data_IF_847795890796
#
_entry.id   IF_847795890796
#
_cell.length_a   1.000
_cell.length_b   1.000
_cell.length_c   1.000
_cell.angle_alpha   90.00
_cell.angle_beta   90.00
_cell.angle_gamma   90.00
#
_symmetry.space_group_name_H-M   'P 1'
#
loop_
_entity.id
_entity.type
_entity.pdbx_description
1 polymer ?
#
# COMPACT_ATOMS: atom_id res chain seq x y z
N UNK A 1 -14.95 29.56 -46.07
CA UNK A 1 -13.13 28.63 -46.13
C UNK A 1 -12.60 29.71 -45.25
N UNK A 2 -12.87 30.75 -44.39
CA UNK A 2 -12.41 32.19 -43.75
C UNK A 2 -11.77 31.65 -42.24
N UNK A 3 -12.64 30.91 -41.31
CA UNK A 3 -12.11 30.58 -40.45
C UNK A 3 -10.82 29.96 -39.74
N UNK A 4 -9.87 29.01 -40.89
CA UNK A 4 -9.16 28.42 -40.37
C UNK A 4 -7.72 29.10 -40.60
N UNK A 5 -7.60 30.19 -41.31
CA UNK A 5 -6.75 30.77 -41.68
C UNK A 5 -6.20 31.77 -40.58
N UNK A 6 -6.97 32.33 -39.81
CA UNK A 6 -6.64 33.30 -38.57
C UNK A 6 -6.29 32.74 -37.46
N UNK A 7 -6.17 31.12 -36.93
CA UNK A 7 -6.07 30.32 -36.05
C UNK A 7 -4.58 30.20 -35.55
N UNK A 8 -4.08 30.00 -36.96
CA UNK A 8 -2.24 29.58 -37.10
C UNK A 8 -1.59 31.16 -36.50
N UNK A 9 -1.94 32.14 -37.36
CA UNK A 9 -1.66 33.48 -36.61
C UNK A 9 -1.76 33.80 -35.55
N UNK A 10 -2.61 33.46 -34.66
CA UNK A 10 -2.71 34.67 -33.69
C UNK A 10 -2.09 33.43 -32.49
N UNK A 11 -1.74 31.80 -32.79
CA UNK A 11 -0.93 30.92 -31.96
C UNK A 11 0.67 31.32 -32.21
N UNK A 12 1.13 31.36 -33.51
CA UNK A 12 2.32 32.39 -33.33
C UNK A 12 2.38 33.15 -32.63
N UNK A 13 1.99 34.65 -32.93
CA UNK A 13 2.07 35.55 -32.17
C UNK A 13 1.54 35.61 -30.63
N UNK A 14 1.37 34.69 -29.76
CA UNK A 14 1.02 34.01 -29.01
C UNK A 14 2.64 33.96 -28.31
N UNK A 15 2.90 32.63 -29.09
CA UNK A 15 4.12 32.01 -28.92
C UNK A 15 5.51 33.25 -28.61
N UNK A 16 5.28 34.20 -29.33
CA UNK A 16 6.74 34.85 -29.57
C UNK A 16 6.55 35.70 -28.67
N UNK A 17 4.89 36.75 -27.85
CA UNK A 17 4.95 37.27 -27.10
C UNK A 17 5.18 36.60 -26.02
N UNK A 18 5.89 35.56 -25.83
CA UNK A 18 5.75 34.54 -24.39
C UNK A 18 5.17 33.96 -23.83
N UNK A 19 3.71 33.87 -24.66
CA UNK A 19 2.46 33.26 -23.72
C UNK A 19 2.94 31.87 -23.94
N UNK A 20 3.43 31.03 -22.62
CA UNK A 20 3.41 29.94 -22.55
C UNK A 20 2.66 29.22 -23.33
N UNK A 21 3.24 28.22 -24.39
CA UNK A 21 1.87 27.27 -24.87
C UNK A 21 1.00 26.80 -23.80
N UNK A 22 -0.20 26.29 -23.61
CA UNK A 22 -0.92 26.07 -22.34
C UNK A 22 0.14 24.47 -22.42
N UNK A 23 0.68 24.64 -21.46
CA UNK A 23 1.58 23.01 -21.37
C UNK A 23 0.37 22.55 -20.38
N UNK A 24 -0.50 21.05 -21.52
CA UNK A 24 -1.14 20.75 -20.73
C UNK A 24 -0.87 19.87 -19.34
N UNK A 25 -1.43 20.46 -18.22
CA UNK A 25 -1.41 20.21 -16.90
C UNK A 25 0.03 18.92 -16.84
N UNK A 26 0.44 19.65 -16.25
CA UNK A 26 1.78 18.98 -15.78
C UNK A 26 1.70 17.04 -15.94
N UNK A 27 1.79 16.14 -16.12
CA UNK A 27 1.67 14.89 -16.08
C UNK A 27 1.98 14.60 -14.96
N UNK A 28 1.21 15.07 -13.60
CA UNK A 28 1.53 14.32 -12.37
C UNK A 28 1.16 13.03 -12.35
N UNK A 29 2.20 12.19 -12.32
CA UNK A 29 2.10 10.69 -12.02
C UNK A 29 2.76 10.58 -10.69
N UNK A 30 1.85 9.83 -9.92
CA UNK A 30 1.75 10.01 -8.70
C UNK A 30 2.18 8.18 -8.45
N UNK A 31 3.14 7.85 -8.10
CA UNK A 31 3.98 6.62 -7.80
C UNK A 31 4.00 6.06 -6.47
N UNK A 32 3.29 4.86 -6.00
CA UNK A 32 3.24 5.04 -4.38
C UNK A 32 3.50 3.72 -4.04
N UNK A 33 4.81 2.80 -3.14
CA UNK A 33 4.79 1.73 -2.91
C UNK A 33 4.26 1.29 -1.19
N UNK A 34 3.75 0.63 -0.78
CA UNK A 34 3.23 0.60 0.50
C UNK A 34 3.02 -0.56 0.81
N UNK A 35 4.02 -1.32 1.88
CA UNK A 35 4.11 -2.50 2.49
C UNK A 35 3.64 -2.19 3.88
N UNK A 36 1.98 -3.59 3.72
CA UNK A 36 1.34 -3.51 5.29
C UNK A 36 2.27 -5.18 5.90
N UNK A 37 1.92 -4.93 6.96
CA UNK A 37 2.54 -6.08 8.51
C UNK A 37 1.43 -5.97 8.93
N UNK A 38 0.36 -7.24 8.83
CA UNK A 38 -0.76 -7.34 9.40
C UNK A 38 -0.25 -8.36 10.68
N UNK A 39 -1.02 -8.32 11.78
CA UNK A 39 -1.14 -9.68 12.36
C UNK A 39 -2.87 -9.79 12.83
N UNK A 40 -2.91 -10.95 12.44
CA UNK A 40 -4.65 -11.17 12.81
C UNK A 40 -4.66 -11.94 14.46
N UNK A 41 -5.09 -11.67 14.87
CA UNK A 41 -5.44 -12.23 16.12
C UNK A 41 -6.63 -12.64 16.33
N UNK A 42 -7.02 -13.94 16.37
CA UNK A 42 -8.23 -15.37 16.73
C UNK A 42 -8.20 -15.55 17.88
N UNK A 43 -9.08 -15.32 18.92
CA UNK A 43 -9.39 -15.70 20.25
C UNK A 43 -7.99 -15.50 21.24
N UNK A 44 -7.57 -13.75 21.09
CA UNK A 44 -6.27 -13.60 21.92
C UNK A 44 -5.75 -14.10 20.91
N UNK A 45 -4.27 -14.62 21.58
CA UNK A 45 -2.86 -14.79 20.88
C UNK A 45 -2.95 -16.87 21.10
N UNK A 46 -4.31 -17.17 20.72
CA UNK A 46 -4.27 -18.76 20.87
C UNK A 46 -3.86 -19.02 19.12
N UNK A 47 -4.58 -18.45 17.89
CA UNK A 47 -4.45 -18.54 16.36
C UNK A 47 -3.98 -17.14 16.16
N UNK A 48 -3.34 -16.99 15.85
CA UNK A 48 -1.95 -15.84 15.32
C UNK A 48 -1.87 -15.99 13.54
N UNK A 49 -2.04 -15.34 12.80
CA UNK A 49 -1.50 -15.22 11.32
C UNK A 49 -1.41 -14.18 11.13
N UNK A 50 -0.13 -14.22 10.61
CA UNK A 50 1.05 -13.01 9.78
C UNK A 50 0.81 -12.58 8.63
N UNK A 51 0.64 -11.44 8.45
CA UNK A 51 0.26 -11.21 6.56
C UNK A 51 1.35 -10.23 6.28
N UNK A 52 1.75 -10.41 5.26
CA UNK A 52 2.76 -9.26 4.86
C UNK A 52 2.20 -8.62 3.36
N UNK A 53 1.94 -7.73 2.99
CA UNK A 53 1.41 -7.31 1.51
C UNK A 53 2.38 -6.25 1.24
N UNK A 54 2.83 -6.44 -0.33
CA UNK A 54 3.56 -5.56 -1.19
C UNK A 54 2.70 -4.74 -1.89
N UNK A 55 2.09 -3.70 -1.98
CA UNK A 55 1.34 -2.94 -2.89
C UNK A 55 1.83 -1.86 -3.83
N UNK A 56 1.66 -2.33 -5.14
CA UNK A 56 2.05 -0.71 -5.79
C UNK A 56 1.00 -0.17 -6.36
N UNK A 57 1.21 1.28 -6.05
CA UNK A 57 -0.38 2.22 -6.42
C UNK A 57 -1.74 1.46 -5.38
N UNK A 58 -2.40 0.78 -6.03
CA UNK A 58 -3.59 -0.01 -5.51
C UNK A 58 -3.45 -1.20 -5.77
N UNK A 59 -2.67 -2.12 -6.49
CA UNK A 59 -2.56 -3.19 -6.34
C UNK A 59 -2.19 -3.75 -5.68
N UNK A 60 -1.90 -4.75 -4.97
CA UNK A 60 -0.99 -6.13 -4.52
C UNK A 60 -0.31 -6.73 -5.80
N UNK A 61 1.28 -6.83 -5.37
CA UNK A 61 1.88 -8.09 -6.01
C UNK A 61 2.60 -9.03 -5.69
N UNK A 62 2.55 -8.64 -4.30
CA UNK A 62 3.34 -9.75 -3.66
C UNK A 62 2.83 -9.74 -2.51
N UNK A 63 2.63 -11.00 -1.80
CA UNK A 63 2.36 -11.77 -0.39
C UNK A 63 2.88 -12.74 0.25
N UNK A 64 3.35 -12.41 1.95
CA UNK A 64 3.67 -13.72 2.40
C UNK A 64 2.69 -13.71 2.97
N UNK A 65 2.11 -15.00 3.26
CA UNK A 65 1.48 -15.51 4.56
C UNK A 65 2.13 -16.73 5.37
N UNK A 66 1.97 -16.25 6.55
CA UNK A 66 2.74 -17.06 7.79
C UNK A 66 1.64 -18.92 7.61
N UNK A 67 0.56 -18.87 6.85
CA UNK A 67 -0.69 -20.30 7.05
C UNK A 67 0.30 -20.85 5.61
N UNK A 68 1.10 -20.26 4.92
CA UNK A 68 1.66 -20.66 3.22
C UNK A 68 3.21 -20.98 3.75
N UNK A 69 3.55 -19.87 4.30
CA UNK A 69 4.28 -19.77 4.23
C UNK A 69 6.16 -19.68 3.83
N UNK A 70 5.96 -19.21 2.61
CA UNK A 70 6.33 -18.34 1.50
C UNK A 70 5.67 -17.28 0.82
N UNK A 71 6.48 -16.59 0.44
CA UNK A 71 6.35 -15.31 -0.82
C UNK A 71 5.37 -16.12 -1.80
N UNK A 72 4.36 -15.01 -2.34
CA UNK A 72 3.33 -15.56 -3.34
C UNK A 72 3.09 -14.00 -4.42
N UNK A 73 3.61 -14.78 -5.42
CA UNK A 73 3.32 -13.45 -6.55
C UNK A 73 1.93 -13.31 -7.13
N UNK A 74 1.39 -12.01 -6.49
CA UNK A 74 -0.08 -11.83 -7.25
C UNK A 74 -0.46 -11.53 -8.77
N UNK A 75 0.76 -10.76 -9.37
CA UNK A 75 0.90 -10.86 -10.53
C UNK A 75 2.41 -11.09 -11.06
N UNK A 76 2.31 -10.97 -12.58
CA UNK A 76 3.32 -11.38 -13.11
C UNK A 76 5.02 -10.83 -12.73
N UNK A 77 4.78 -9.41 -12.32
CA UNK A 77 6.03 -8.65 -11.51
C UNK A 77 6.34 -9.67 -9.92
N UNK A 78 5.14 -9.68 -9.39
CA UNK A 78 5.19 -10.14 -8.08
C UNK A 78 5.68 -11.96 -8.26
N UNK A 79 5.42 -12.79 -9.26
CA UNK A 79 5.84 -13.84 -9.44
C UNK A 79 7.35 -13.80 -9.25
N UNK A 80 8.30 -12.85 -10.47
CA UNK A 80 9.75 -12.43 -9.70
C UNK A 80 10.27 -12.21 -8.94
N UNK A 81 9.37 -11.76 -8.15
CA UNK A 81 9.96 -10.63 -7.09
C UNK A 81 9.70 -11.93 -5.70
N UNK A 82 8.08 -12.74 -5.89
CA UNK A 82 8.30 -14.01 -4.77
C UNK A 82 9.07 -15.51 -5.07
N UNK A 83 9.68 -15.18 -6.35
CA UNK A 83 11.13 -16.53 -6.87
C UNK A 83 12.39 -15.92 -6.20
N UNK A 84 12.62 -14.22 -6.23
CA UNK A 84 13.69 -13.87 -5.53
C UNK A 84 13.90 -13.91 -3.57
N UNK A 85 12.63 -13.64 -3.46
CA UNK A 85 12.39 -14.36 -1.82
C UNK A 85 12.80 -15.66 -1.47
N UNK A 86 11.80 -16.26 -2.15
CA UNK A 86 11.57 -17.32 -1.80
C UNK A 86 13.17 -18.47 -2.02
N UNK A 87 14.15 -18.07 -2.75
CA UNK A 87 15.06 -18.48 -2.75
C UNK A 87 16.43 -18.47 -1.90
N UNK A 88 15.96 -17.07 -1.03
CA UNK A 88 16.75 -17.33 0.35
C UNK A 88 16.06 -17.55 2.08
N UNK A 89 17.03 -18.66 1.67
CA UNK A 89 16.21 -19.43 2.97
C UNK A 89 16.04 -19.29 4.35
N UNK A 90 17.27 -18.07 4.92
CA UNK A 90 17.69 -17.35 6.01
C UNK A 90 16.36 -16.37 6.50
N UNK A 91 15.77 -15.63 4.79
CA UNK A 91 14.84 -14.96 5.09
C UNK A 91 13.64 -15.47 4.84
N UNK A 92 13.22 -16.67 4.40
CA UNK A 92 11.87 -17.12 4.65
C UNK A 92 11.73 -17.97 6.24
N UNK A 93 13.27 -18.16 6.67
CA UNK A 93 13.19 -18.44 8.18
C UNK A 93 12.33 -17.47 9.28
N UNK A 94 13.20 -16.10 8.97
CA UNK A 94 13.13 -14.77 9.40
C UNK A 94 11.24 -14.41 9.45
N UNK A 95 10.99 -14.55 8.22
CA UNK A 95 9.71 -14.18 8.21
C UNK A 95 8.37 -15.05 8.73
N UNK A 96 8.57 -16.66 8.66
CA UNK A 96 7.94 -17.82 9.34
C UNK A 96 7.97 -17.43 10.64
N UNK A 97 9.15 -17.07 11.44
CA UNK A 97 9.03 -16.69 12.60
C UNK A 97 8.36 -15.36 13.66
N UNK A 98 7.58 -14.78 12.26
CA UNK A 98 7.34 -13.02 12.56
C UNK A 98 5.95 -13.47 13.47
N UNK A 99 5.39 -14.76 13.37
CA UNK A 99 4.11 -14.82 14.18
C UNK A 99 4.14 -14.52 15.87
N UNK A 100 5.49 -14.66 15.94
CA UNK A 100 5.70 -15.16 17.32
C UNK A 100 6.63 -13.66 17.64
N UNK A 101 7.74 -13.46 17.04
CA UNK A 101 9.04 -12.62 16.97
C UNK A 101 7.95 -11.23 17.05
N UNK A 102 7.73 -11.04 16.04
CA UNK A 102 6.61 -9.92 15.91
C UNK A 102 5.17 -9.80 16.35
N UNK A 103 4.38 -10.65 16.00
CA UNK A 103 2.76 -10.55 16.05
C UNK A 103 2.80 -11.02 17.91
N UNK A 104 3.05 -11.55 18.70
CA UNK A 104 2.61 -12.00 19.64
C UNK A 104 3.29 -11.22 20.70
N UNK A 105 4.71 -11.07 20.49
CA UNK A 105 5.56 -9.86 21.26
C UNK A 105 4.72 -8.89 21.65
N UNK A 106 4.37 -8.04 19.97
CA UNK A 106 3.76 -6.67 19.97
C UNK A 106 2.39 -6.94 20.48
N UNK A 107 1.67 -8.25 20.70
CA UNK A 107 0.10 -8.16 21.23
C UNK A 107 -0.01 -7.85 22.82
N UNK A 108 1.36 -8.83 23.78
CA UNK A 108 1.40 -8.95 25.03
C UNK A 108 1.93 -6.72 25.29
N UNK A 109 2.62 -6.15 24.63
CA UNK A 109 3.12 -4.91 24.56
C UNK A 109 1.61 -4.06 24.80
N UNK A 110 1.33 -4.38 23.86
CA UNK A 110 0.07 -3.23 23.34
C UNK A 110 -1.53 -3.68 23.52
N UNK A 111 -1.54 -4.75 24.04
CA UNK A 111 -2.85 -5.42 24.72
C UNK A 111 -3.68 -4.76 25.93
N UNK A 112 -2.63 -4.19 26.97
CA UNK A 112 -3.47 -3.40 27.76
C UNK A 112 -3.88 -2.08 27.26
N UNK A 113 -3.16 -1.32 26.53
CA UNK A 113 -3.58 -0.36 25.84
C UNK A 113 -4.63 0.01 24.96
N UNK A 114 -4.82 -0.99 23.98
CA UNK A 114 -5.55 -0.87 22.98
C UNK A 114 -6.68 -2.43 22.82
N UNK A 115 -6.84 -3.48 23.04
CA UNK A 115 -7.86 -4.06 23.92
C UNK A 115 -8.25 -4.66 24.83
N UNK A 116 -7.93 -4.01 25.66
CA UNK A 116 -8.37 -3.88 26.96
C UNK A 116 -8.48 -2.73 27.42
N UNK A 117 -8.64 -1.13 26.45
CA UNK A 117 -9.16 -0.18 26.96
C UNK A 117 -10.69 -0.08 26.77
N UNK A 118 -10.68 0.08 28.10
CA UNK A 118 -12.66 0.90 28.63
C UNK A 118 -12.61 2.14 28.45
N UNK A 119 -13.86 3.09 27.65
CA UNK A 119 -14.20 3.87 27.16
C UNK A 119 -15.79 4.30 28.07
N UNK A 120 -16.15 4.71 28.79
CA UNK A 120 -17.46 4.66 28.70
C UNK A 120 -18.38 5.43 27.25
N UNK A 121 -19.41 5.55 26.74
CA UNK A 121 -19.60 6.88 25.71
C UNK A 121 -20.87 7.70 26.62
N UNK A 122 -19.99 8.76 25.88
CA UNK A 122 -21.26 9.91 26.48
C UNK A 122 -22.45 9.75 25.13
N UNK A 123 -23.80 9.60 26.13
CA UNK A 123 -25.27 9.30 25.40
C UNK A 123 -26.48 11.06 26.11
N UNK A 124 -26.91 11.28 24.99
CA UNK A 124 -28.04 12.57 25.42
C UNK A 124 -29.14 12.17 24.17
N UNK A 125 -29.63 11.97 24.74
CA UNK A 125 -31.38 12.11 24.39
C UNK A 125 -31.88 13.68 24.03
N UNK A 126 -31.89 14.01 22.96
CA UNK A 126 -32.97 15.69 22.69
C UNK A 126 -34.24 15.07 22.12
N UNK A 127 -35.20 15.82 22.74
CA UNK A 127 -36.63 15.81 22.73
C UNK A 127 -37.06 16.50 21.75
#
# INVERSE_FOLDING_TARGET
MERVRGAGAVLAVLVVLGAPPAAGEELSGVFQLMTNHECHFINGTELVRFVERHIYNREQFLHFDSDVGVYVGDTPRGEIQARHFNSKREWLEYKRSAVDRYCRYNYELYAPCSVERRVPPSVSISL
#
